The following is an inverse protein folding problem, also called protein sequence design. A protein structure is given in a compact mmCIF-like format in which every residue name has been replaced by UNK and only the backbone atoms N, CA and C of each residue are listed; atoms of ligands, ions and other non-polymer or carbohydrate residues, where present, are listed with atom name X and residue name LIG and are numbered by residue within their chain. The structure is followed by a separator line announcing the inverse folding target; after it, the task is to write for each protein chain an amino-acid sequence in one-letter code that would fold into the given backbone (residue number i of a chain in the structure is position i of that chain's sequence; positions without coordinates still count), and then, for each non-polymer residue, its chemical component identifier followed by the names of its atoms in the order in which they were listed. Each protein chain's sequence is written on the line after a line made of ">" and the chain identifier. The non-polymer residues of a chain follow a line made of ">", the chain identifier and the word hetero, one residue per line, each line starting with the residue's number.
data_IF_771869068606
#
_entry.id   IF_771869068606
#
_cell.length_a   1.000
_cell.length_b   1.000
_cell.length_c   1.000
_cell.angle_alpha   90.00
_cell.angle_beta   90.00
_cell.angle_gamma   90.00
#
_symmetry.space_group_name_H-M   'P 1'
#
loop_
_entity.id
_entity.type
_entity.pdbx_description
1 polymer ?
#
# COMPACT_ATOMS: atom_id res chain seq x y z
N UNK A 1 -19.44 -7.73 3.77
CA UNK A 1 -17.32 -8.06 4.60
C UNK A 1 -16.80 -9.27 4.75
N UNK A 2 -15.71 -9.31 5.22
CA UNK A 2 -14.69 -10.72 5.28
C UNK A 2 -14.67 -11.64 4.22
N UNK A 3 -15.48 -10.97 2.68
CA UNK A 3 -15.11 -11.73 1.52
C UNK A 3 -13.39 -11.80 0.80
N UNK A 4 -12.59 -11.16 1.16
CA UNK A 4 -11.41 -10.85 0.65
C UNK A 4 -11.32 -9.59 -0.01
N UNK A 5 -12.18 -8.62 -0.21
CA UNK A 5 -12.16 -7.95 -1.20
C UNK A 5 -10.89 -6.93 -1.06
N UNK A 6 -10.69 -6.35 -0.05
CA UNK A 6 -9.37 -6.22 0.61
C UNK A 6 -8.03 -5.99 0.41
N UNK A 7 -8.31 -7.60 0.87
CA UNK A 7 -6.41 -8.48 0.15
C UNK A 7 -6.66 -8.13 -0.99
N UNK A 8 -7.91 -8.59 -2.02
CA UNK A 8 -7.39 -8.71 -3.09
C UNK A 8 -7.76 -7.66 -4.10
N UNK A 9 -7.90 -6.33 -3.63
CA UNK A 9 -7.42 -4.93 -4.24
C UNK A 9 -5.98 -4.58 -3.60
N UNK A 10 -5.68 -4.77 -2.37
CA UNK A 10 -4.44 -4.79 -1.66
C UNK A 10 -2.98 -5.67 -2.70
N UNK A 11 -3.39 -7.03 -3.41
CA UNK A 11 -2.47 -7.78 -4.30
C UNK A 11 -2.26 -6.82 -5.75
N UNK A 12 -3.43 -6.72 -6.05
CA UNK A 12 -3.24 -5.87 -7.25
C UNK A 12 -2.72 -4.77 -7.18
N UNK A 13 -2.95 -3.75 -6.29
CA UNK A 13 -1.87 -2.23 -5.86
C UNK A 13 -0.62 -2.68 -5.64
N UNK A 14 -0.20 -3.75 -5.05
CA UNK A 14 1.18 -3.82 -4.84
C UNK A 14 1.88 -4.60 -6.15
N UNK A 15 1.21 -5.37 -6.79
CA UNK A 15 1.10 -5.15 -8.18
C UNK A 15 1.70 -4.69 -8.95
N UNK A 16 0.81 -3.64 -8.86
CA UNK A 16 1.21 -2.15 -9.97
C UNK A 16 2.00 -1.33 -9.60
N UNK A 17 2.21 -0.94 -8.38
CA UNK A 17 3.70 -0.42 -8.02
C UNK A 17 4.81 -0.87 -7.84
N UNK A 18 4.97 -2.64 -7.94
CA UNK A 18 6.25 -2.70 -8.16
C UNK A 18 6.27 -3.03 -9.66
N UNK A 19 5.48 -3.20 -10.96
CA UNK A 19 5.71 -3.51 -12.06
C UNK A 19 5.59 -2.12 -12.83
N UNK A 20 4.48 -1.30 -12.41
CA UNK A 20 4.78 0.15 -13.24
C UNK A 20 5.14 1.39 -12.66
N UNK A 21 5.48 2.12 -13.93
CA UNK A 21 6.23 3.55 -13.64
C UNK A 21 5.33 4.29 -12.59
N UNK A 22 4.34 4.42 -12.80
CA UNK A 22 3.76 5.24 -12.56
C UNK A 22 3.13 4.83 -10.94
N UNK A 23 2.30 6.31 -10.43
CA UNK A 23 1.90 6.22 -8.72
C UNK A 23 0.83 5.59 -8.78
N UNK A 24 0.54 4.35 -7.74
CA UNK A 24 -0.72 3.85 -7.34
C UNK A 24 -1.40 4.96 -6.15
N UNK A 25 -2.28 4.57 -6.48
CA UNK A 25 -3.45 5.39 -5.40
C UNK A 25 -4.53 4.90 -5.21
N UNK A 26 -4.19 4.76 -3.78
CA UNK A 26 -5.33 3.77 -2.59
C UNK A 26 -6.06 4.56 -1.84
N UNK A 27 -7.61 4.76 -1.57
CA UNK A 27 -8.07 5.12 -1.01
C UNK A 27 -8.68 4.39 0.07
N UNK A 28 -8.72 4.63 1.17
CA UNK A 28 -8.94 3.33 1.89
C UNK A 28 -10.00 4.34 3.22
N UNK A 29 -11.66 3.99 2.70
CA UNK A 29 -12.56 4.55 3.42
C UNK A 29 -13.06 3.64 4.55
N UNK A 30 -12.48 2.21 5.07
CA UNK A 30 -12.39 1.22 6.15
C UNK A 30 -11.38 0.97 6.85
N UNK A 31 -10.20 1.18 6.48
CA UNK A 31 -9.18 0.97 7.23
C UNK A 31 -8.21 1.80 7.13
N UNK A 32 -7.47 2.05 8.00
CA UNK A 32 -6.53 2.83 8.38
C UNK A 32 -4.62 2.47 7.18
N UNK A 33 -4.07 3.75 7.07
CA UNK A 33 -3.16 3.38 5.84
C UNK A 33 -2.10 3.07 6.98
N UNK A 34 -2.00 2.66 7.91
CA UNK A 34 -1.12 1.98 8.98
C UNK A 34 -1.22 0.51 8.44
N UNK A 35 -3.00 0.10 8.70
CA UNK A 35 -2.91 -1.43 8.13
C UNK A 35 -2.87 -1.84 7.17
N UNK A 36 -3.21 -1.07 5.90
CA UNK A 36 -2.64 -1.38 4.78
C UNK A 36 -0.96 -1.37 4.33
N UNK A 37 -0.22 -0.98 4.90
CA UNK A 37 0.67 -0.79 4.70
C UNK A 37 1.98 -2.47 5.57
N UNK A 38 1.27 -2.65 7.09
CA UNK A 38 1.67 -3.26 7.61
C UNK A 38 1.51 -4.80 6.59
N UNK A 39 0.05 -4.89 6.05
CA UNK A 39 -0.72 -6.23 4.78
C UNK A 39 0.82 -5.96 3.74
N UNK A 40 0.56 -4.64 3.44
CA UNK A 40 1.54 -4.83 2.14
C UNK A 40 3.46 -5.40 2.41
N UNK A 41 3.74 -4.82 3.54
CA UNK A 41 5.14 -5.55 3.93
C UNK A 41 4.99 -7.12 4.09
N UNK A 42 3.90 -7.52 5.25
CA UNK A 42 4.04 -8.48 5.33
C UNK A 42 3.97 -9.81 3.59
N UNK A 43 3.08 -9.02 3.09
CA UNK A 43 2.58 -10.27 1.54
C UNK A 43 4.02 -9.81 0.75
N UNK A 44 4.64 -8.68 0.75
CA UNK A 44 5.90 -8.42 -0.04
C UNK A 44 6.94 -9.20 0.76
N UNK A 45 7.13 -8.99 1.59
CA UNK A 45 8.57 -9.83 2.52
C UNK A 45 8.09 -11.17 2.82
N UNK A 46 7.20 -11.97 2.31
CA UNK A 46 6.40 -12.82 2.71
C UNK A 46 6.67 -13.43 4.26
N UNK A 47 6.45 -12.84 4.55
CA UNK A 47 6.36 -12.74 6.04
C UNK A 47 4.83 -13.02 6.83
N UNK A 48 5.04 -13.45 8.23
CA UNK A 48 3.29 -13.80 8.33
C UNK A 48 3.07 -12.70 9.19
N UNK A 49 1.75 -12.51 8.59
CA UNK A 49 1.21 -10.72 8.81
C UNK A 49 0.92 -10.74 10.62
N UNK A 50 0.68 -12.33 10.90
CA UNK A 50 0.57 -12.39 12.75
C UNK A 50 2.01 -11.66 13.10
N UNK A 51 3.21 -12.19 12.93
CA UNK A 51 4.11 -11.11 13.63
C UNK A 51 4.49 -10.26 13.21
N UNK A 52 4.40 -9.52 11.90
CA UNK A 52 4.15 -8.30 11.56
C UNK A 52 3.40 -7.43 12.76
N UNK A 53 2.13 -7.96 13.03
CA UNK A 53 1.73 -7.01 13.51
C UNK A 53 1.86 -7.07 15.42
N UNK A 54 2.28 -8.67 15.77
CA UNK A 54 2.97 -8.54 16.92
C UNK A 54 4.28 -7.86 17.44
N UNK A 55 5.43 -7.85 16.22
CA UNK A 55 6.53 -7.55 16.26
C UNK A 55 7.25 -8.67 16.61
N UNK A 56 6.78 -10.00 16.46
CA UNK A 56 7.58 -10.71 17.06
C UNK A 56 8.00 -11.33 15.56
N UNK A 57 9.19 -10.72 15.38
CA UNK A 57 10.12 -10.56 14.33
C UNK A 57 11.28 -11.94 14.69
N UNK A 58 11.54 -12.71 13.77
CA UNK A 58 13.31 -13.38 14.26
C UNK A 58 13.91 -12.28 13.11
N UNK A 59 15.32 -13.02 13.18
CA UNK A 59 16.19 -12.53 12.86
C UNK A 59 16.20 -12.35 10.77
N UNK A 60 16.04 -13.51 10.33
CA UNK A 60 15.77 -13.61 8.79
C UNK A 60 14.40 -12.63 8.45
N UNK A 61 13.22 -12.49 8.97
CA UNK A 61 11.89 -11.53 8.89
C UNK A 61 12.17 -10.40 9.01
N UNK A 62 13.19 -9.95 10.21
CA UNK A 62 13.74 -8.64 10.40
C UNK A 62 14.11 -8.14 9.02
N UNK A 63 15.68 -9.21 8.36
CA UNK A 63 16.31 -8.92 7.12
C UNK A 63 15.37 -8.68 6.38
N UNK A 64 14.22 -9.46 5.94
CA UNK A 64 13.24 -9.26 4.74
C UNK A 64 12.40 -8.37 5.06
N UNK A 65 12.10 -7.64 5.89
CA UNK A 65 11.03 -6.66 6.60
C UNK A 65 12.13 -5.47 5.81
N UNK A 66 13.42 -5.30 6.25
CA UNK A 66 13.95 -4.05 5.99
C UNK A 66 14.06 -3.74 4.47
N UNK A 67 14.87 -5.12 3.91
CA UNK A 67 14.64 -5.38 2.21
C UNK A 67 13.07 -4.95 1.57
N UNK A 68 12.29 -5.25 2.06
CA UNK A 68 11.30 -4.88 1.51
C UNK A 68 10.72 -3.20 1.49
N UNK A 69 11.13 -2.67 2.94
CA UNK A 69 11.11 -1.39 2.97
C UNK A 69 11.62 -1.07 2.30
N UNK A 70 13.03 -1.23 2.37
CA UNK A 70 13.97 -0.54 1.00
C UNK A 70 13.30 0.02 -0.38
N UNK A 71 12.95 -1.17 -1.03
CA UNK A 71 12.40 -1.72 -2.03
C UNK A 71 11.20 -0.91 -2.04
N UNK A 72 10.19 -0.58 -1.34
CA UNK A 72 9.04 0.14 -1.43
C UNK A 72 9.43 1.62 -1.33
N UNK A 73 9.95 1.73 -0.73
CA UNK A 73 10.99 3.63 -0.81
C UNK A 73 11.57 3.99 -1.89
N UNK A 74 12.69 3.05 -2.54
CA UNK A 74 13.50 3.11 -3.74
C UNK A 74 12.32 3.17 -4.70
N UNK A 75 11.12 2.41 -4.88
CA UNK A 75 9.99 2.54 -6.43
C UNK A 75 9.26 4.08 -6.00
N UNK A 76 8.98 4.54 -4.36
CA UNK A 76 8.61 5.76 -4.05
C UNK A 76 7.41 6.18 -4.76
N UNK A 77 6.14 5.38 -5.25
CA UNK A 77 5.32 5.59 -5.95
C UNK A 77 3.77 5.30 -5.75
N UNK A 78 3.72 5.09 -4.25
CA UNK A 78 2.68 4.28 -3.22
C UNK A 78 2.09 5.50 -2.71
N UNK A 79 0.57 6.30 -2.79
CA UNK A 79 0.14 7.03 -2.16
C UNK A 79 -1.16 6.12 -1.52
N UNK A 80 -1.54 6.35 -0.57
CA UNK A 80 -2.29 6.12 0.46
C UNK A 80 -3.08 7.12 1.29
N UNK A 81 -4.75 7.37 0.91
CA UNK A 81 -5.14 8.17 1.53
C UNK A 81 -6.35 7.83 2.73
N UNK A 82 -6.69 7.55 3.16
CA UNK A 82 -7.37 7.08 4.57
C UNK A 82 -8.39 8.08 5.08
N UNK A 83 -9.01 8.79 4.63
CA UNK A 83 -9.64 10.26 4.90
C UNK A 83 -10.86 9.62 4.80
N UNK A 84 -11.72 9.82 6.17
CA UNK A 84 -13.16 9.54 5.91
C UNK A 84 -13.88 10.57 5.74
N UNK A 85 -15.05 10.04 4.84
CA UNK A 85 -15.59 11.14 4.39
C UNK A 85 -15.37 11.80 3.11
N UNK A 86 -15.02 11.34 2.00
CA UNK A 86 -14.37 11.68 1.01
C UNK A 86 -15.42 11.75 0.08
N UNK A 87 -15.53 13.01 -0.55
CA UNK A 87 -16.47 13.00 -1.70
C UNK A 87 -16.07 12.81 -3.30
N UNK A 88 -16.86 12.78 -4.19
CA UNK A 88 -16.16 12.09 -5.30
C UNK A 88 -15.63 12.97 -5.92
N UNK A 89 -15.95 14.49 -5.61
CA UNK A 89 -14.36 15.95 -5.88
C UNK A 89 -13.55 16.06 -5.50
N UNK A 90 -13.38 15.40 -4.32
CA UNK A 90 -12.17 15.26 -3.21
C UNK A 90 -11.33 13.64 -4.11
N UNK A 91 -11.81 12.63 -4.41
CA UNK A 91 -11.29 11.74 -4.96
C UNK A 91 -10.63 12.56 -6.53
N UNK A 92 -11.22 12.89 -6.90
CA UNK A 92 -11.07 13.64 -8.01
C UNK A 92 -10.02 14.87 -8.05
N UNK A 93 -9.79 15.60 -7.00
CA UNK A 93 -8.92 16.52 -7.23
C UNK A 93 -7.77 16.12 -6.60
N UNK A 94 -7.82 15.40 -5.58
CA UNK A 94 -6.23 14.45 -5.18
C UNK A 94 -5.76 13.85 -6.11
N UNK A 95 -6.61 12.57 -6.98
CA UNK A 95 -5.91 11.81 -8.34
C UNK A 95 -5.38 12.89 -8.80
N UNK A 96 -6.14 13.78 -9.68
CA UNK A 96 -5.73 14.76 -10.63
C UNK A 96 -4.61 15.31 -10.17
N UNK A 97 -4.13 15.82 -9.00
CA UNK A 97 -2.71 16.71 -8.33
C UNK A 97 -1.81 15.32 -8.53
N UNK A 98 -1.33 14.26 -8.05
CA UNK A 98 -0.84 13.26 -8.02
C UNK A 98 -0.76 12.77 -9.63
N UNK A 99 -1.31 12.55 -10.20
CA UNK A 99 -1.41 12.24 -11.76
C UNK A 99 -0.57 13.54 -12.86
N UNK A 100 -0.70 14.79 -12.03
CA UNK A 100 -0.32 16.49 -12.91
C UNK A 100 0.80 15.74 -12.75
N UNK A 101 1.45 15.60 -11.10
CA UNK A 101 2.68 15.64 -10.68
C UNK A 101 4.27 14.41 -11.31
N UNK A 102 3.31 13.59 -11.37
CA UNK A 102 3.76 12.34 -11.99
C UNK A 102 3.59 11.99 -13.76
N UNK A 103 2.86 12.76 -14.26
CA UNK A 103 2.21 12.16 -15.58
C UNK A 103 2.01 11.21 -15.75
N UNK A 104 0.81 10.51 -15.19
CA UNK A 104 0.01 9.89 -14.62
C UNK A 104 -0.13 9.02 -13.41
N UNK A 105 -1.60 8.30 -13.25
CA UNK A 105 -1.39 7.40 -12.16
C UNK A 105 -1.87 5.83 -12.65
N UNK A 106 -1.03 4.97 -12.11
CA UNK A 106 -1.61 3.58 -12.34
C UNK A 106 -3.15 3.23 -12.26
#
# INVERSE_FOLDING_TARGET
>A
PSMGKTTFAMNLAEHAAMTQDKPVLIYSLEMPSEQIMMRMLASLGRINQTKVRTGQLDDDDWARLSSTMGLLMEKGKMYIDDASGLTPTDVRSRARRIARDHGGIS
#
